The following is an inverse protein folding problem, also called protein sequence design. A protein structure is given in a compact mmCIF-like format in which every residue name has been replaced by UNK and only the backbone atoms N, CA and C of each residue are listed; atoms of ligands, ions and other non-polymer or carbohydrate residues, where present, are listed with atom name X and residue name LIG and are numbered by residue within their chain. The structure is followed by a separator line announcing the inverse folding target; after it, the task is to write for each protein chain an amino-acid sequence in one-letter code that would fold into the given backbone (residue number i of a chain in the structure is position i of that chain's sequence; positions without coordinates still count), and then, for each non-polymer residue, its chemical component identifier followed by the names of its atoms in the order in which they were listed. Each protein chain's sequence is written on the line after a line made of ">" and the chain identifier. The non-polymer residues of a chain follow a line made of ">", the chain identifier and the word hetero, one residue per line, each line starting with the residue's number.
data_IF_924105049555
#
_entry.id   IF_924105049555
#
_cell.length_a   1.000
_cell.length_b   1.000
_cell.length_c   1.000
_cell.angle_alpha   90.00
_cell.angle_beta   90.00
_cell.angle_gamma   90.00
#
_symmetry.space_group_name_H-M   'P 1'
#
loop_
_entity.id
_entity.type
_entity.pdbx_description
1 polymer ?
#
# COMPACT_ATOMS: atom_id res chain seq x y z
N UNK A 1 15.43 -22.11 -4.31
CA UNK A 1 14.61 -21.64 -4.74
C UNK A 1 13.94 -21.24 -3.47
N UNK A 2 13.43 -20.17 -3.03
CA UNK A 2 12.48 -19.58 -1.76
C UNK A 2 11.28 -20.30 -2.33
N UNK A 3 10.18 -20.29 -1.00
CA UNK A 3 8.62 -20.21 -1.44
C UNK A 3 8.63 -18.99 -0.83
N UNK A 4 7.38 -18.24 -1.99
CA UNK A 4 7.02 -16.77 -1.48
C UNK A 4 5.41 -17.11 -0.86
N UNK A 5 4.94 -16.52 0.28
CA UNK A 5 3.41 -17.27 0.32
C UNK A 5 2.89 -15.01 0.49
N UNK A 6 1.93 -14.86 0.35
CA UNK A 6 1.83 -13.21 0.65
C UNK A 6 0.26 -13.51 1.62
N UNK A 7 0.09 -12.35 2.42
CA UNK A 7 -1.13 -11.91 3.68
C UNK A 7 -1.56 -10.86 3.39
N UNK A 8 -2.31 -10.29 3.08
CA UNK A 8 -3.34 -8.70 3.16
C UNK A 8 -4.14 -9.03 4.51
N UNK A 9 -3.56 -7.99 5.37
CA UNK A 9 -4.26 -7.76 6.71
C UNK A 9 -5.13 -6.58 6.92
N UNK A 10 -5.74 -6.49 7.19
CA UNK A 10 -6.59 -4.79 7.73
C UNK A 10 -6.15 -4.32 9.02
N UNK A 11 -5.96 -3.10 9.70
CA UNK A 11 -6.08 -2.55 10.28
C UNK A 11 -6.05 -3.22 11.95
N UNK A 12 -7.06 -4.15 11.80
CA UNK A 12 -7.19 -4.79 13.19
C UNK A 12 -6.60 -5.72 12.97
N UNK A 13 -5.66 -6.33 12.00
CA UNK A 13 -4.33 -7.67 11.47
C UNK A 13 -5.59 -8.64 11.15
N UNK A 14 -6.67 -8.51 10.71
CA UNK A 14 -7.81 -9.90 9.90
C UNK A 14 -7.03 -9.79 8.61
N UNK A 15 -6.74 -11.27 8.18
CA UNK A 15 -6.02 -11.48 7.52
C UNK A 15 -7.48 -11.33 6.20
N UNK A 16 -7.51 -10.93 5.09
CA UNK A 16 -8.47 -10.57 4.02
C UNK A 16 -8.05 -10.85 3.04
N UNK A 17 -6.78 -11.36 2.30
CA UNK A 17 -6.59 -12.26 1.47
C UNK A 17 -5.27 -12.61 1.61
N UNK A 18 -4.97 -13.54 0.76
CA UNK A 18 -4.21 -14.52 0.98
C UNK A 18 -3.19 -15.15 -1.05
N UNK A 19 -1.99 -14.88 -1.00
CA UNK A 19 -1.61 -15.49 -2.47
C UNK A 19 -0.24 -16.00 -2.46
N UNK A 20 0.53 -17.25 -2.90
CA UNK A 20 1.13 -17.88 -3.42
C UNK A 20 2.15 -17.41 -4.41
N UNK A 21 3.06 -17.58 -4.67
CA UNK A 21 4.24 -17.42 -5.65
C UNK A 21 4.72 -15.87 -5.48
N UNK A 22 5.83 -16.22 -6.35
CA UNK A 22 6.92 -14.43 -6.46
C UNK A 22 6.08 -13.65 -7.37
N UNK A 23 5.11 -13.56 -7.75
CA UNK A 23 4.37 -13.12 -8.90
C UNK A 23 2.82 -13.54 -8.26
N UNK A 24 1.67 -12.45 -8.35
CA UNK A 24 0.15 -12.78 -8.44
C UNK A 24 -0.84 -11.61 -8.28
N UNK A 25 -1.79 -11.71 -7.80
CA UNK A 25 -2.35 -11.07 -7.76
C UNK A 25 -3.56 -11.24 -6.32
N UNK A 26 -3.66 -10.18 -5.49
CA UNK A 26 -4.83 -10.37 -4.25
C UNK A 26 -6.01 -9.66 -4.75
N UNK A 27 -7.08 -10.12 -4.20
CA UNK A 27 -8.12 -10.19 -4.15
C UNK A 27 -9.14 -9.33 -3.10
N UNK A 28 -9.58 -8.29 -2.63
CA UNK A 28 -10.17 -8.16 -1.05
C UNK A 28 -12.07 -7.91 -1.72
N UNK A 29 -12.38 -8.21 -0.94
CA UNK A 29 -14.04 -8.44 -1.15
C UNK A 29 -14.17 -6.98 -0.65
N UNK A 30 -14.94 -5.79 -1.03
CA UNK A 30 -15.45 -4.95 -0.29
C UNK A 30 -14.26 -3.97 0.68
N UNK A 31 -13.32 -3.37 -0.06
CA UNK A 31 -12.07 -3.03 0.58
C UNK A 31 -12.61 -1.71 1.07
N UNK A 32 -12.03 -1.59 2.31
CA UNK A 32 -11.85 -0.37 2.71
C UNK A 32 -10.87 0.70 2.16
N UNK A 33 -11.03 1.46 1.15
CA UNK A 33 -10.17 2.22 0.29
C UNK A 33 -9.31 3.36 1.32
N UNK A 34 -8.51 2.93 0.77
CA UNK A 34 -7.80 4.62 1.17
C UNK A 34 -8.47 6.29 0.51
N UNK A 35 -8.40 6.77 1.38
CA UNK A 35 -8.92 8.23 0.96
C UNK A 35 -8.32 9.29 1.59
N UNK A 36 -7.98 10.28 0.69
CA UNK A 36 -7.62 11.45 1.48
C UNK A 36 -8.14 12.28 2.43
N UNK A 37 -7.36 12.89 3.84
CA UNK A 37 -8.27 12.77 4.94
C UNK A 37 -7.82 11.89 6.12
N UNK A 38 -8.34 10.55 5.80
CA UNK A 38 -8.66 9.39 6.51
C UNK A 38 -6.80 8.26 6.81
N UNK A 39 -6.85 8.48 4.85
CA UNK A 39 -5.52 7.48 4.80
C UNK A 39 -5.29 5.91 5.25
N UNK A 40 -6.41 5.53 5.24
CA UNK A 40 -6.60 3.87 5.65
C UNK A 40 -5.47 3.00 5.11
N UNK A 41 -4.59 2.12 5.43
CA UNK A 41 -3.85 1.05 5.18
C UNK A 41 -3.65 -0.05 5.68
N UNK A 42 -3.73 -1.37 4.70
CA UNK A 42 -3.57 -2.68 5.54
C UNK A 42 -2.11 -2.55 5.37
N UNK A 43 -1.57 -3.79 5.96
CA UNK A 43 -0.59 -4.77 5.90
C UNK A 43 -0.09 -5.37 4.45
N UNK A 44 0.65 -5.63 4.22
CA UNK A 44 1.05 -6.93 3.41
C UNK A 44 1.97 -7.52 3.96
N UNK A 45 2.25 -8.64 4.36
CA UNK A 45 2.66 -9.14 5.20
C UNK A 45 3.54 -10.55 3.72
N UNK A 46 5.10 -9.97 3.38
CA UNK A 46 5.12 -11.30 2.47
C UNK A 46 6.38 -12.23 3.03
N UNK A 47 6.24 -13.73 2.93
CA UNK A 47 6.94 -14.11 3.36
C UNK A 47 8.07 -14.87 2.38
N UNK A 48 9.28 -14.68 2.57
CA UNK A 48 9.71 -15.76 1.53
C UNK A 48 10.65 -16.96 2.65
N UNK A 49 10.27 -18.36 2.38
CA UNK A 49 10.75 -19.19 2.87
C UNK A 49 12.15 -19.79 2.32
N UNK A 50 13.20 -20.07 2.64
CA UNK A 50 14.11 -21.03 2.40
C UNK A 50 13.87 -22.88 2.94
N UNK A 51 14.90 -23.35 2.68
CA UNK A 51 15.02 -24.45 3.67
C UNK A 51 15.62 -24.29 4.89
N UNK A 52 16.39 -23.40 4.91
CA UNK A 52 17.07 -22.78 6.08
C UNK A 52 17.02 -21.45 7.13
N UNK A 53 16.16 -20.83 6.10
CA UNK A 53 15.49 -19.39 6.20
C UNK A 53 14.40 -19.31 6.24
N UNK A 54 14.06 -17.93 7.08
CA UNK A 54 12.24 -17.82 6.95
C UNK A 54 12.77 -15.93 7.52
N UNK A 55 11.94 -15.30 6.08
CA UNK A 55 12.34 -13.88 5.85
C UNK A 55 10.75 -13.13 5.95
N UNK A 56 10.73 -12.33 6.67
CA UNK A 56 8.87 -11.65 6.85
C UNK A 56 9.39 -10.25 6.45
N UNK A 57 8.71 -9.74 5.56
CA UNK A 57 9.24 -8.32 5.40
C UNK A 57 7.22 -7.79 5.27
N UNK A 58 7.15 -6.65 6.47
CA UNK A 58 5.61 -6.16 6.43
C UNK A 58 5.43 -4.41 5.61
N UNK A 59 4.72 -4.50 4.89
CA UNK A 59 4.76 -3.55 3.56
C UNK A 59 3.54 -3.06 4.25
N UNK A 60 2.79 -1.22 3.73
CA UNK A 60 1.95 -0.48 4.47
C UNK A 60 1.43 -0.46 2.93
N UNK A 61 0.35 -0.56 2.68
CA UNK A 61 -0.62 -0.50 1.45
C UNK A 61 -1.75 0.38 1.66
N UNK A 62 -1.83 1.33 0.93
CA UNK A 62 -3.55 2.09 1.01
C UNK A 62 -3.49 1.57 -0.48
N UNK A 63 -5.29 1.18 -0.36
CA UNK A 63 -6.09 0.47 -2.07
C UNK A 63 -6.54 2.03 -2.61
N UNK A 64 -6.12 2.58 -3.63
CA UNK A 64 -6.76 3.83 -4.31
C UNK A 64 -6.68 3.58 -5.75
N UNK A 65 -7.12 3.77 -6.31
CA UNK A 65 -7.23 4.28 -8.09
C UNK A 65 -6.52 6.03 -8.20
N UNK A 66 -5.82 5.93 -8.66
CA UNK A 66 -5.44 7.23 -9.27
C UNK A 66 -5.59 7.24 -11.37
N UNK A 67 -6.21 8.47 -11.50
CA UNK A 67 -6.69 8.41 -13.23
C UNK A 67 -6.56 9.92 -13.63
N UNK A 68 -6.56 9.74 -14.64
CA UNK A 68 -6.96 11.53 -15.14
C UNK A 68 -7.95 11.05 -16.18
N UNK A 69 -9.10 12.00 -16.28
CA UNK A 69 -10.34 11.57 -17.25
C UNK A 69 -10.52 13.25 -17.99
N UNK A 70 -10.11 13.66 -19.11
CA UNK A 70 -10.77 14.83 -19.63
C UNK A 70 -9.65 15.64 -18.74
N UNK A 71 -10.24 16.91 -18.38
CA UNK A 71 -9.57 17.80 -17.36
C UNK A 71 -9.60 17.36 -16.21
N UNK A 72 -10.10 16.25 -15.72
CA UNK A 72 -10.32 16.08 -14.25
C UNK A 72 -9.19 15.10 -13.69
N UNK A 73 -8.53 15.20 -12.48
CA UNK A 73 -7.58 14.18 -11.71
C UNK A 73 -8.62 13.77 -10.63
N UNK A 74 -8.59 12.58 -10.81
CA UNK A 74 -9.28 11.60 -9.98
C UNK A 74 -9.05 10.25 -9.17
N UNK A 75 -9.32 10.33 -7.65
CA UNK A 75 -8.56 9.40 -7.03
C UNK A 75 -10.18 8.83 -6.32
N UNK A 76 -10.02 7.37 -6.23
CA UNK A 76 -11.21 6.52 -6.04
C UNK A 76 -12.61 6.91 -7.10
N UNK A 77 -12.00 7.20 -8.25
CA UNK A 77 -13.08 7.55 -9.29
C UNK A 77 -13.87 8.85 -8.86
N UNK A 78 -13.53 9.19 -8.15
CA UNK A 78 -14.07 11.05 -7.50
C UNK A 78 -12.97 11.75 -8.11
N UNK A 79 -13.72 13.57 -8.90
CA UNK A 79 -12.46 14.52 -8.53
C UNK A 79 -11.96 15.06 -7.56
N UNK A 80 -10.57 15.05 -7.68
CA UNK A 80 -9.75 15.42 -6.86
C UNK A 80 -9.17 16.98 -6.87
N UNK A 81 -9.34 18.04 -6.36
CA UNK A 81 -8.44 19.02 -6.31
C UNK A 81 -7.43 19.36 -5.01
N UNK A 82 -6.72 20.05 -5.55
CA UNK A 82 -4.98 19.54 -4.97
C UNK A 82 -4.96 21.14 -3.63
N UNK A 83 -4.35 21.03 -3.07
CA UNK A 83 -4.33 22.29 -2.37
C UNK A 83 -3.21 22.04 -1.38
N UNK A 84 -2.22 22.88 -1.02
CA UNK A 84 -1.36 23.04 -0.65
C UNK A 84 0.19 23.42 -0.80
N UNK A 85 1.67 23.23 -0.70
CA UNK A 85 2.48 24.24 -1.09
C UNK A 85 3.66 23.03 -1.62
N UNK A 86 4.37 23.75 -2.53
CA UNK A 86 5.37 23.18 -3.08
C UNK A 86 6.32 22.89 -1.72
N UNK A 87 7.07 22.00 -1.18
CA UNK A 87 7.99 21.76 0.42
C UNK A 87 9.21 21.50 -0.39
N UNK A 88 10.04 22.01 0.50
CA UNK A 88 11.70 21.71 0.31
C UNK A 88 12.33 20.89 1.60
N UNK A 89 12.76 20.19 1.38
CA UNK A 89 13.80 19.67 2.37
C UNK A 89 15.37 20.36 2.59
N UNK A 90 14.84 21.46 3.10
CA UNK A 90 15.69 22.72 3.86
C UNK A 90 15.51 22.88 5.61
N UNK A 91 16.71 22.75 6.30
CA UNK A 91 16.85 22.87 7.38
C UNK A 91 17.95 23.50 7.71
N UNK A 92 18.11 24.92 8.44
CA UNK A 92 19.24 25.75 8.71
C UNK A 92 20.15 24.94 9.67
N UNK A 93 19.68 23.86 10.17
CA UNK A 93 20.83 22.63 10.55
C UNK A 93 20.49 21.13 10.17
N UNK A 94 20.76 21.25 8.90
CA UNK A 94 21.18 19.88 8.33
C UNK A 94 22.44 19.35 8.29
N UNK A 95 22.75 18.32 9.38
CA UNK A 95 24.09 18.42 10.27
C UNK A 95 25.31 18.37 9.61
N UNK A 96 26.49 18.65 10.23
CA UNK A 96 27.89 18.79 9.35
C UNK A 96 28.25 16.89 8.98
#
# INVERSE_FOLDING_TARGET
>A
NGDVSVELRDADQQVVATGQGTSGTLQVVNPHLWQPGEGYLYELCVTAKSQTECDIYPLRVGIRSVAVKGEQFLINHKPFYFTGFGRHEDADLRGK
#
